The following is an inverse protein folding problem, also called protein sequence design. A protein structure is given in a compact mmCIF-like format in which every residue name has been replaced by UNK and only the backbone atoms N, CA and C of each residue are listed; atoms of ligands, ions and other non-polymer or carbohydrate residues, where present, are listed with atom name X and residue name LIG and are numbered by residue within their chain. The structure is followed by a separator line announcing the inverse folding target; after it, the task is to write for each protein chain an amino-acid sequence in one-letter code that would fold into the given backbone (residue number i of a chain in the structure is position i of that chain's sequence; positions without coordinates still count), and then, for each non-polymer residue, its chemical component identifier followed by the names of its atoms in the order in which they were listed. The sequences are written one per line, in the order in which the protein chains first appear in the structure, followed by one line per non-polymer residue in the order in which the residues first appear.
data_IF_640925579146
#
_entry.id   IF_640925579146
#
_cell.length_a   1.000
_cell.length_b   1.000
_cell.length_c   1.000
_cell.angle_alpha   90.00
_cell.angle_beta   90.00
_cell.angle_gamma   90.00
#
_symmetry.space_group_name_H-M   'P 1'
#
loop_
_entity.id
_entity.type
_entity.pdbx_description
1 polymer ?
#
# COMPACT_ATOMS: atom_id res chain seq x y z
N UNK A 1 15.59 -5.93 -6.71
CA UNK A 1 14.39 -6.71 -5.73
C UNK A 1 14.19 -6.63 -4.35
N UNK A 2 13.46 -5.26 -3.55
CA UNK A 2 13.46 -5.16 -2.08
C UNK A 2 12.14 -6.00 -2.21
N UNK A 3 11.95 -7.06 -1.03
CA UNK A 3 10.99 -7.51 -0.72
C UNK A 3 10.49 -7.45 1.28
N UNK A 4 9.46 -7.07 1.44
CA UNK A 4 9.09 -6.88 2.97
C UNK A 4 7.94 -7.32 2.80
N UNK A 5 7.65 -8.11 4.27
CA UNK A 5 6.26 -8.21 5.12
C UNK A 5 6.12 -7.71 6.62
N UNK A 6 5.29 -6.49 6.13
CA UNK A 6 4.56 -6.16 7.59
C UNK A 6 5.32 -4.99 7.89
N UNK A 7 6.63 -3.89 6.94
CA UNK A 7 7.57 -3.27 7.35
C UNK A 7 7.29 -2.41 8.33
N UNK A 8 6.18 -1.75 8.59
CA UNK A 8 5.97 -0.60 9.43
C UNK A 8 4.90 -1.08 10.34
N UNK A 9 4.27 -2.02 10.43
CA UNK A 9 3.49 -2.54 11.52
C UNK A 9 3.86 -2.45 12.81
N UNK A 10 5.39 -2.05 13.11
CA UNK A 10 5.50 -2.18 14.48
C UNK A 10 6.16 -0.44 14.90
N UNK A 11 6.11 0.18 13.92
CA UNK A 11 6.27 1.56 14.14
C UNK A 11 5.17 2.69 14.99
N UNK A 12 5.66 3.95 15.20
CA UNK A 12 4.60 4.69 15.82
C UNK A 12 4.59 5.56 14.81
N UNK A 13 3.37 6.56 14.57
CA UNK A 13 2.66 7.02 13.09
C UNK A 13 3.76 8.16 12.65
N UNK A 14 4.96 8.80 13.92
CA UNK A 14 5.86 9.57 13.25
C UNK A 14 6.85 8.86 12.71
N UNK A 15 7.42 8.00 13.36
CA UNK A 15 8.44 7.19 12.72
C UNK A 15 7.72 6.65 11.66
N UNK A 16 6.80 5.93 11.25
CA UNK A 16 6.27 5.38 10.11
C UNK A 16 6.11 6.26 9.01
N UNK A 17 5.77 7.75 8.97
CA UNK A 17 5.85 8.38 8.17
C UNK A 17 6.96 8.98 7.47
N UNK A 18 7.95 9.43 8.73
CA UNK A 18 9.40 9.30 8.03
C UNK A 18 9.75 8.20 7.36
N UNK A 19 9.57 6.91 7.30
CA UNK A 19 10.32 5.72 6.98
C UNK A 19 9.57 5.09 5.49
N UNK A 20 8.23 5.86 5.33
CA UNK A 20 7.75 5.75 4.03
C UNK A 20 8.05 6.84 3.05
N UNK A 21 8.72 8.23 3.70
CA UNK A 21 9.39 9.22 2.83
C UNK A 21 10.51 8.85 2.17
N UNK A 22 11.52 8.08 3.31
CA UNK A 22 12.53 7.07 3.14
C UNK A 22 13.04 6.00 2.01
N UNK A 23 11.56 5.41 2.15
CA UNK A 23 10.98 4.51 1.31
C UNK A 23 11.27 5.19 -0.09
N UNK A 24 10.41 6.10 -0.44
CA UNK A 24 10.00 6.90 -1.37
C UNK A 24 11.27 7.03 -1.71
N UNK A 25 12.08 7.67 -1.42
CA UNK A 25 13.16 8.38 -1.74
C UNK A 25 14.30 7.38 -2.30
N UNK A 26 14.34 6.37 -1.42
CA UNK A 26 15.44 5.18 -1.49
C UNK A 26 15.03 5.06 -3.38
N UNK A 27 13.73 4.64 -3.16
CA UNK A 27 13.12 3.64 -4.27
C UNK A 27 13.30 4.45 -5.62
N UNK A 28 13.09 5.97 -5.36
CA UNK A 28 13.39 6.95 -6.72
C UNK A 28 14.90 7.06 -7.40
N UNK A 29 15.64 6.69 -6.53
CA UNK A 29 17.06 7.16 -6.57
C UNK A 29 17.52 5.56 -7.26
N UNK A 30 17.34 4.53 -6.75
CA UNK A 30 17.81 3.38 -7.16
C UNK A 30 16.93 2.60 -8.10
N UNK A 31 15.64 3.38 -8.59
CA UNK A 31 14.65 2.41 -9.38
C UNK A 31 14.32 0.84 -9.12
N UNK A 32 14.84 0.39 -7.96
CA UNK A 32 14.62 -0.82 -7.34
C UNK A 32 13.25 -0.94 -7.61
N UNK A 33 12.81 -2.23 -8.23
CA UNK A 33 11.58 -3.11 -7.78
C UNK A 33 11.32 -3.43 -6.20
N UNK A 34 10.28 -2.65 -5.51
CA UNK A 34 10.09 -2.66 -4.56
C UNK A 34 8.69 -3.72 -4.60
N UNK A 35 8.25 -5.12 -3.71
CA UNK A 35 7.14 -5.97 -3.44
C UNK A 35 6.71 -5.48 -1.79
N UNK A 36 5.65 -5.29 -0.70
CA UNK A 36 5.70 -5.44 0.10
C UNK A 36 3.88 -5.98 0.24
N UNK A 37 3.93 -6.57 1.96
CA UNK A 37 2.58 -6.72 2.41
C UNK A 37 2.73 -5.89 3.45
N UNK A 38 1.09 -5.42 3.64
CA UNK A 38 0.79 -4.63 4.58
C UNK A 38 -0.99 -5.31 5.00
N UNK A 39 -1.16 -5.05 5.96
CA UNK A 39 -2.58 -4.86 6.53
C UNK A 39 -2.99 -2.92 6.53
N UNK A 40 -2.15 -2.30 6.11
CA UNK A 40 -2.68 -1.12 5.93
C UNK A 40 -2.94 -0.85 4.82
N UNK A 41 -4.35 -0.31 4.16
CA UNK A 41 -4.47 -0.17 2.97
C UNK A 41 -4.16 1.41 2.86
N UNK A 42 -3.83 2.31 3.41
CA UNK A 42 -3.57 4.00 3.25
C UNK A 42 -1.94 3.57 2.78
N UNK A 43 -1.18 2.84 3.49
CA UNK A 43 0.00 2.81 3.07
C UNK A 43 0.37 1.74 1.90
N UNK A 44 -0.41 0.83 1.55
CA UNK A 44 -0.39 0.27 0.29
C UNK A 44 -0.78 1.61 -1.10
N UNK A 45 -1.97 2.28 -0.71
CA UNK A 45 -2.05 3.44 -1.85
C UNK A 45 -1.22 4.64 -1.94
N UNK A 46 -0.55 4.73 -0.87
CA UNK A 46 0.60 5.87 -0.29
C UNK A 46 1.91 5.69 -1.21
N UNK A 47 2.40 4.44 -1.19
CA UNK A 47 3.91 4.07 -1.54
C UNK A 47 3.53 3.16 -2.66
N UNK A 48 2.43 2.48 -3.38
CA UNK A 48 2.51 1.60 -4.07
C UNK A 48 1.79 2.12 -5.84
N UNK A 49 2.66 1.95 -6.87
CA UNK A 49 2.05 2.16 -7.95
C UNK A 49 0.89 1.23 -8.65
N UNK A 50 0.42 0.30 -7.51
CA UNK A 50 -0.10 -1.01 -7.99
C UNK A 50 -0.60 -1.49 -6.83
N UNK A 51 -1.91 -2.07 -6.03
CA UNK A 51 -2.29 -2.84 -5.10
C UNK A 51 -2.87 -3.65 -5.42
N UNK A 52 -2.27 -5.10 -5.38
CA UNK A 52 -2.98 -6.45 -5.30
C UNK A 52 -3.84 -6.97 -3.90
N UNK A 53 -4.85 -7.20 -4.45
CA UNK A 53 -5.85 -7.80 -2.96
C UNK A 53 -6.00 -9.07 -3.17
N UNK A 54 -5.52 -10.09 -2.18
CA UNK A 54 -5.67 -11.26 -1.63
C UNK A 54 -6.62 -12.09 -1.28
N UNK A 55 -7.37 -12.87 -1.66
CA UNK A 55 -8.65 -14.04 -1.31
C UNK A 55 -8.03 -14.55 0.16
N UNK A 56 -9.15 -14.39 0.92
CA UNK A 56 -8.79 -15.16 2.19
C UNK A 56 -8.40 -16.73 1.63
N UNK A 57 -9.31 -17.56 1.58
CA UNK A 57 -9.06 -19.04 0.79
C UNK A 57 -10.13 -19.26 -0.47
N UNK A 58 -9.40 -19.97 -1.21
CA UNK A 58 -7.87 -20.06 -1.54
C UNK A 58 -7.30 -18.97 -1.70
N UNK A 59 -6.11 -18.70 -1.55
CA UNK A 59 -5.59 -17.50 -1.47
C UNK A 59 -5.19 -17.50 -3.19
N UNK A 60 -5.63 -16.21 -4.02
CA UNK A 60 -6.18 -15.90 -5.36
C UNK A 60 -6.03 -14.16 -5.07
N UNK A 61 -5.52 -13.66 -6.81
CA UNK A 61 -5.55 -12.77 -6.88
C UNK A 61 -7.23 -12.18 -6.90
N UNK A 62 -7.67 -11.52 -6.15
CA UNK A 62 -9.22 -11.01 -6.13
C UNK A 62 -9.64 -10.01 -6.87
N UNK A 63 -8.44 -8.86 -6.65
CA UNK A 63 -8.72 -7.74 -7.54
C UNK A 63 -7.04 -7.03 -7.43
N UNK A 64 -7.26 -6.15 -8.34
CA UNK A 64 -5.89 -5.28 -8.83
C UNK A 64 -6.11 -3.86 -9.03
N UNK A 65 -5.18 -2.78 -8.66
CA UNK A 65 -5.54 -1.50 -9.20
C UNK A 65 -4.05 -1.05 -9.11
N UNK A 66 -4.55 -0.14 -10.21
CA UNK A 66 -3.08 1.14 -10.91
C UNK A 66 -3.13 1.98 -9.51
N UNK A 67 -2.33 2.42 -9.66
CA UNK A 67 -2.40 3.65 -8.45
C UNK A 67 -2.06 5.16 -8.92
N UNK A 68 -2.96 5.61 -10.16
CA UNK A 68 -2.98 6.74 -10.42
C UNK A 68 -2.65 8.25 -10.12
N UNK A 69 -2.03 8.61 -9.11
CA UNK A 69 -1.67 9.40 -8.08
C UNK A 69 -0.50 9.81 -8.19
N UNK A 70 0.11 11.18 -8.68
CA UNK A 70 1.35 11.53 -8.92
C UNK A 70 2.09 11.47 -7.31
N UNK A 71 3.31 10.86 -7.47
CA UNK A 71 3.89 11.47 -6.06
C UNK A 71 4.54 12.54 -6.09
N UNK A 72 4.92 13.53 -4.82
CA UNK A 72 4.95 12.51 -3.37
C UNK A 72 3.80 12.63 -3.59
N UNK A 73 3.46 11.20 -2.32
CA UNK A 73 1.78 10.93 -1.86
C UNK A 73 1.79 11.08 -0.38
N UNK A 74 0.60 11.54 0.38
CA UNK A 74 0.59 11.61 1.77
C UNK A 74 -0.65 10.74 2.16
N UNK A 75 -0.59 9.92 3.59
CA UNK A 75 -1.79 9.46 3.97
C UNK A 75 -2.69 10.53 3.98
N UNK A 76 -2.94 11.68 3.67
CA UNK A 76 -4.12 12.37 4.38
C UNK A 76 -4.43 12.71 3.14
N UNK A 77 -3.53 12.75 1.92
CA UNK A 77 -4.15 13.12 0.47
C UNK A 77 -5.61 12.33 0.15
N UNK A 78 -6.64 13.38 -0.16
CA UNK A 78 -7.88 13.01 -0.96
C UNK A 78 -8.01 12.20 -1.63
N UNK A 79 -7.12 11.96 -2.87
CA UNK A 79 -7.15 10.98 -3.87
C UNK A 79 -6.37 9.71 -3.11
N UNK A 80 -5.65 9.45 -2.08
CA UNK A 80 -5.19 8.32 -1.37
C UNK A 80 -6.29 8.01 -0.59
N UNK A 81 -6.79 9.05 0.18
CA UNK A 81 -8.12 8.22 1.17
C UNK A 81 -9.33 7.83 -0.40
N UNK A 82 -9.53 8.38 -0.88
CA UNK A 82 -10.60 7.82 -2.12
C UNK A 82 -10.12 6.46 -2.35
N UNK A 83 -9.34 6.46 -2.82
CA UNK A 83 -9.02 4.95 -3.42
C UNK A 83 -8.32 3.89 -2.31
N UNK A 84 -8.12 3.93 -1.10
CA UNK A 84 -8.23 3.37 -0.20
C UNK A 84 -9.63 2.93 0.46
N UNK A 85 -10.99 4.06 0.78
CA UNK A 85 -12.08 2.87 0.69
C UNK A 85 -12.54 2.60 -0.30
N UNK A 86 -12.22 2.38 -1.73
CA UNK A 86 -12.45 1.71 -2.33
C UNK A 86 -12.22 0.17 -1.90
N UNK A 87 -10.56 0.00 -2.02
CA UNK A 87 -9.77 -0.82 -1.85
C UNK A 87 -10.35 -1.60 -0.58
N UNK A 88 -11.00 -0.81 0.65
CA UNK A 88 -11.20 -1.39 1.81
C UNK A 88 -12.65 -1.77 1.56
N UNK A 89 -13.60 -1.29 1.32
CA UNK A 89 -14.66 -2.05 1.11
C UNK A 89 -14.47 -3.56 -0.21
N UNK A 90 -13.94 -3.46 -0.68
CA UNK A 90 -13.75 -4.55 -1.66
C UNK A 90 -12.97 -5.57 -0.31
N UNK A 91 -11.89 -5.25 0.11
CA UNK A 91 -11.38 -6.21 1.04
C UNK A 91 -12.49 -6.70 2.50
N UNK A 92 -13.58 -6.45 2.29
CA UNK A 92 -14.94 -6.36 3.28
C UNK A 92 -15.51 -7.70 2.89
N UNK A 93 -15.75 -6.86 1.52
CA UNK A 93 -16.80 -7.80 1.00
C UNK A 93 -15.96 -9.12 0.59
N UNK A 94 -14.81 -9.24 0.43
CA UNK A 94 -13.71 -10.68 0.11
C UNK A 94 -14.04 -11.56 1.49
N UNK A 95 -13.81 -10.71 2.80
CA UNK A 95 -13.76 -11.82 4.43
C UNK A 95 -14.94 -12.01 4.08
N UNK A 96 -15.97 -11.48 4.15
CA UNK A 96 -17.52 -11.68 4.47
C UNK A 96 -17.82 -13.32 3.62
N UNK A 97 -17.06 -13.43 2.61
CA UNK A 97 -17.56 -14.67 2.02
C UNK A 97 -17.29 -15.70 2.57
#
# INVERSE_FOLDING_TARGET
LLLMDEPFAALDAITRDVLHDELTRIWAETNTSVLFVTHNVREAVRLAQRVVLLSSRPGRIAREWTVDIEQPRRIEDTAVAELSVEITEELRGEIRR
#
